data_IF_290613458272
#
_entry.id   IF_290613458272
#
_cell.length_a   1.000
_cell.length_b   1.000
_cell.length_c   1.000
_cell.angle_alpha   90.00
_cell.angle_beta   90.00
_cell.angle_gamma   90.00
#
_symmetry.space_group_name_H-M   'P 1'
#
loop_
_entity.id
_entity.type
_entity.pdbx_description
1 polymer ?
#
# COMPACT_ATOMS: atom_id res chain seq x y z
N UNK A 1 24.62 20.93 -24.01
CA UNK A 1 24.00 21.81 -23.09
C UNK A 1 23.13 21.21 -22.48
N UNK A 2 22.66 21.34 -20.97
CA UNK A 2 21.58 21.10 -20.66
C UNK A 2 20.40 22.38 -20.99
N UNK A 3 18.98 22.09 -20.92
CA UNK A 3 18.48 23.16 -21.60
C UNK A 3 18.11 23.92 -20.11
N UNK A 4 18.47 24.81 -20.40
CA UNK A 4 18.07 26.38 -19.64
C UNK A 4 16.87 27.02 -19.58
N UNK A 5 15.45 27.10 -18.91
CA UNK A 5 14.31 27.01 -18.99
C UNK A 5 14.16 28.74 -17.81
N UNK A 6 13.30 29.23 -18.19
CA UNK A 6 12.60 30.67 -17.67
C UNK A 6 11.40 29.67 -16.60
N UNK A 7 11.13 30.50 -16.11
CA UNK A 7 10.25 29.76 -14.36
C UNK A 7 8.69 29.45 -15.26
N UNK A 8 8.03 29.90 -15.91
CA UNK A 8 6.87 29.15 -16.67
C UNK A 8 6.93 27.85 -17.52
N UNK A 9 8.43 27.94 -18.51
CA UNK A 9 8.94 26.34 -18.73
C UNK A 9 9.37 25.41 -17.98
N UNK A 10 9.46 26.01 -17.12
CA UNK A 10 10.37 24.61 -15.79
C UNK A 10 9.11 24.13 -15.72
N UNK A 11 7.82 25.11 -14.76
CA UNK A 11 6.66 24.76 -14.42
C UNK A 11 5.88 23.82 -15.05
N UNK A 12 6.20 24.14 -16.32
CA UNK A 12 5.43 23.21 -17.39
C UNK A 12 5.57 22.10 -17.55
N UNK A 13 7.34 21.82 -17.61
CA UNK A 13 8.26 20.52 -17.83
C UNK A 13 7.92 19.62 -16.84
N UNK A 14 8.16 20.61 -15.56
CA UNK A 14 8.08 19.62 -14.08
C UNK A 14 6.76 19.24 -13.60
N UNK A 15 5.42 19.59 -14.26
CA UNK A 15 4.45 19.75 -14.35
C UNK A 15 3.97 20.33 -12.47
N UNK A 16 4.41 21.41 -11.92
CA UNK A 16 4.41 21.92 -10.64
C UNK A 16 3.61 23.32 -10.72
N UNK A 17 3.34 23.56 -9.79
CA UNK A 17 2.36 24.91 -9.49
C UNK A 17 3.07 26.22 -9.43
N UNK A 18 2.65 27.26 -8.69
CA UNK A 18 3.30 28.05 -8.12
C UNK A 18 3.57 28.17 -6.49
N UNK A 19 2.99 27.45 -6.04
CA UNK A 19 3.02 27.36 -4.28
C UNK A 19 4.47 26.19 -4.32
N UNK A 20 4.51 25.19 -5.19
CA UNK A 20 5.71 24.44 -5.08
C UNK A 20 7.33 25.15 -5.69
N UNK A 21 7.08 25.82 -6.62
CA UNK A 21 7.92 26.37 -7.26
C UNK A 21 8.44 27.60 -6.30
N UNK A 22 7.69 28.54 -5.66
CA UNK A 22 7.81 29.11 -4.43
C UNK A 22 8.83 28.40 -3.37
N UNK A 23 7.93 27.73 -2.75
CA UNK A 23 8.73 26.73 -1.73
C UNK A 23 10.10 26.37 -2.38
N UNK A 24 10.42 25.80 -3.60
CA UNK A 24 11.46 25.29 -4.00
C UNK A 24 12.39 26.19 -4.17
N UNK A 25 12.12 27.81 -4.36
CA UNK A 25 13.09 29.01 -4.04
C UNK A 25 13.28 29.18 -2.93
N UNK A 26 12.77 28.91 -2.14
CA UNK A 26 12.57 29.29 -0.50
C UNK A 26 13.93 28.03 -0.06
N UNK A 27 13.70 26.75 -0.37
CA UNK A 27 14.89 26.18 -0.19
C UNK A 27 16.18 26.07 -1.05
N UNK A 28 16.18 26.94 -1.94
CA UNK A 28 17.57 26.92 -2.74
C UNK A 28 17.72 26.40 -3.80
N UNK A 29 16.33 26.18 -4.70
CA UNK A 29 16.51 25.68 -6.01
C UNK A 29 17.98 26.16 -6.54
N UNK A 30 18.55 25.30 -7.60
CA UNK A 30 19.40 25.71 -8.42
C UNK A 30 19.28 26.60 -9.11
N UNK A 31 19.81 28.08 -9.38
CA UNK A 31 19.37 28.81 -10.50
C UNK A 31 20.64 29.63 -11.41
N UNK A 32 20.88 29.58 -12.40
CA UNK A 32 22.01 30.04 -13.19
C UNK A 32 20.79 31.78 -13.69
N UNK A 33 22.00 32.57 -13.15
CA UNK A 33 21.61 34.18 -13.24
C UNK A 33 22.46 34.49 -14.82
N UNK A 34 21.35 35.27 -15.80
CA UNK A 34 22.60 35.87 -16.35
C UNK A 34 21.74 37.16 -17.00
N UNK A 35 22.27 38.17 -17.12
CA UNK A 35 21.50 39.48 -17.80
C UNK A 35 19.97 39.92 -16.72
N UNK A 36 21.07 39.90 -15.44
CA UNK A 36 19.07 39.92 -14.38
C UNK A 36 18.23 39.16 -14.68
N UNK A 37 18.11 38.15 -15.59
CA UNK A 37 17.08 37.36 -15.58
C UNK A 37 17.77 35.38 -14.67
N UNK A 38 16.62 34.99 -14.12
CA UNK A 38 16.60 33.56 -13.72
C UNK A 38 16.66 32.77 -14.97
N UNK A 39 17.27 31.34 -14.48
CA UNK A 39 17.15 30.40 -15.96
C UNK A 39 17.51 29.04 -14.92
N UNK A 40 17.12 28.03 -15.31
CA UNK A 40 16.99 27.02 -14.55
C UNK A 40 17.40 25.78 -15.34
N UNK A 41 17.78 25.23 -14.78
CA UNK A 41 18.76 23.71 -15.77
C UNK A 41 17.93 22.50 -15.37
N UNK A 42 17.35 21.86 -15.92
CA UNK A 42 16.25 20.96 -15.24
C UNK A 42 16.75 19.80 -14.72
N UNK A 43 18.04 19.31 -15.50
CA UNK A 43 18.53 18.08 -14.72
C UNK A 43 19.24 18.37 -13.20
N UNK A 44 19.87 19.42 -13.33
CA UNK A 44 20.37 20.17 -12.15
C UNK A 44 19.17 20.95 -11.18
N UNK A 45 18.24 20.88 -11.62
CA UNK A 45 17.12 21.04 -10.82
C UNK A 45 16.24 19.61 -10.17
N UNK A 46 16.12 18.81 -11.08
CA UNK A 46 15.55 16.99 -10.98
C UNK A 46 16.58 16.60 -10.10
N UNK A 47 17.89 16.62 -10.17
CA UNK A 47 18.97 15.90 -9.36
C UNK A 47 18.69 16.94 -7.68
N UNK A 48 18.55 18.06 -7.69
CA UNK A 48 18.35 18.56 -6.34
C UNK A 48 16.99 18.19 -5.66
N UNK A 49 15.87 18.24 -6.61
CA UNK A 49 15.02 17.92 -5.74
C UNK A 49 15.13 16.27 -5.44
N UNK A 50 15.74 15.56 -6.40
CA UNK A 50 15.92 13.76 -5.68
C UNK A 50 16.57 13.51 -4.52
N UNK A 51 17.66 14.81 -4.07
CA UNK A 51 18.25 14.56 -2.60
C UNK A 51 17.20 14.93 -1.69
N UNK A 52 16.18 15.76 -2.24
CA UNK A 52 15.19 16.43 -0.57
C UNK A 52 14.03 14.75 -0.55
N UNK A 53 14.03 14.35 -1.87
CA UNK A 53 12.99 13.17 -1.62
C UNK A 53 13.79 11.84 -1.27
N UNK A 54 15.04 11.89 -1.23
CA UNK A 54 15.42 10.62 -0.86
C UNK A 54 15.38 9.77 0.37
N UNK A 55 14.87 10.74 1.57
CA UNK A 55 14.22 10.12 2.94
C UNK A 55 13.19 9.27 2.68
N UNK A 56 12.51 9.36 1.70
CA UNK A 56 11.27 8.79 1.39
C UNK A 56 11.64 7.48 0.37
N UNK A 57 12.60 7.76 -0.36
CA UNK A 57 12.75 6.66 -0.99
C UNK A 57 13.33 5.36 0.34
N UNK A 58 13.62 5.86 1.09
CA UNK A 58 14.34 4.80 2.34
C UNK A 58 13.27 4.28 3.29
N UNK A 59 12.10 5.03 3.30
CA UNK A 59 10.97 4.31 3.97
C UNK A 59 10.75 2.65 3.38
N UNK A 60 10.45 1.87 4.77
CA UNK A 60 10.01 0.70 4.40
C UNK A 60 8.49 0.28 4.47
N UNK A 61 8.08 -0.50 3.83
CA UNK A 61 6.31 -0.93 3.38
C UNK A 61 6.39 -1.56 4.52
N UNK A 62 5.26 -1.69 5.30
CA UNK A 62 4.98 -2.20 6.15
C UNK A 62 5.47 -1.94 7.62
N UNK A 63 6.24 -0.90 7.64
CA UNK A 63 7.34 -0.62 8.67
C UNK A 63 5.85 0.67 9.45
N UNK A 64 6.04 0.62 10.72
CA UNK A 64 5.55 1.84 11.34
C UNK A 64 6.73 2.67 11.88
N UNK A 65 5.65 3.79 11.56
CA UNK A 65 6.74 5.43 11.87
C UNK A 65 5.47 6.08 12.30
N UNK A 66 6.35 6.86 13.19
CA UNK A 66 5.84 8.18 14.04
C UNK A 66 5.21 9.47 13.45
N UNK A 67 4.67 10.25 14.29
CA UNK A 67 4.40 11.06 13.47
C UNK A 67 5.15 12.12 13.10
N UNK A 68 6.18 12.41 14.01
CA UNK A 68 7.71 13.74 13.81
C UNK A 68 8.09 13.05 12.51
N UNK A 69 8.69 11.73 12.74
CA UNK A 69 9.20 10.79 11.56
C UNK A 69 8.44 11.14 10.05
N UNK A 70 7.76 11.23 10.05
CA UNK A 70 6.67 10.86 8.78
C UNK A 70 6.72 12.76 8.15
N UNK A 71 6.35 13.64 9.23
CA UNK A 71 6.64 14.93 8.99
C UNK A 71 7.86 15.30 8.69
N UNK A 72 9.08 15.10 9.42
CA UNK A 72 10.38 15.42 9.03
C UNK A 72 10.55 14.50 7.58
N UNK A 73 10.11 13.66 7.05
CA UNK A 73 10.52 12.34 5.54
C UNK A 73 9.88 13.49 4.69
N UNK A 74 8.36 13.53 4.96
CA UNK A 74 7.66 14.19 4.08
C UNK A 74 7.46 15.76 3.75
N UNK A 75 8.13 16.35 5.13
CA UNK A 75 8.26 17.97 4.71
C UNK A 75 6.61 18.45 4.92
N UNK A 76 5.67 17.60 5.71
CA UNK A 76 4.19 18.14 5.75
C UNK A 76 4.08 18.37 7.11
N UNK A 77 2.52 18.34 6.93
CA UNK A 77 2.20 18.89 8.46
C UNK A 77 2.21 17.28 9.55
N UNK A 78 2.35 17.45 10.32
CA UNK A 78 1.61 16.69 11.55
C UNK A 78 0.22 16.42 11.75
N UNK A 79 -0.77 16.94 11.27
CA UNK A 79 -2.38 16.95 10.99
C UNK A 79 -3.08 16.37 10.57
N UNK A 80 -4.21 16.29 10.11
CA UNK A 80 -5.29 15.64 9.01
C UNK A 80 -4.82 14.25 8.13
N UNK A 81 -6.06 14.02 7.92
CA UNK A 81 -6.37 12.92 6.99
C UNK A 81 -4.76 13.10 5.44
N UNK A 82 -5.53 14.08 5.02
CA UNK A 82 -4.63 14.23 4.04
C UNK A 82 -3.56 15.60 4.06
N UNK A 83 -1.97 15.30 3.77
CA UNK A 83 -1.03 16.66 4.14
C UNK A 83 -0.51 16.65 3.24
N UNK A 84 -0.41 17.85 2.50
CA UNK A 84 0.64 18.23 1.37
C UNK A 84 1.43 18.93 1.61
N UNK A 85 2.67 18.31 0.72
CA UNK A 85 3.65 18.99 0.97
C UNK A 85 4.64 19.91 -0.63
N UNK A 86 4.69 20.60 -0.43
CA UNK A 86 4.87 21.15 -1.22
C UNK A 86 6.41 21.27 -2.05
N UNK A 87 7.02 21.11 -0.84
CA UNK A 87 8.96 21.12 -0.84
C UNK A 87 9.46 20.02 -1.75
N UNK A 88 8.23 18.83 -1.32
CA UNK A 88 8.54 17.04 -1.24
C UNK A 88 7.76 17.57 -2.90
N UNK A 89 6.82 17.58 -3.16
CA UNK A 89 5.62 17.76 -4.25
C UNK A 89 5.10 16.83 -4.18
N UNK A 90 4.40 16.03 -2.71
CA UNK A 90 3.88 14.92 -2.28
C UNK A 90 2.38 14.86 -1.92
N UNK A 91 1.84 14.39 -1.37
CA UNK A 91 0.49 14.25 -0.75
C UNK A 91 0.47 13.17 0.09
N UNK A 92 0.54 13.16 1.02
CA UNK A 92 0.06 11.81 2.06
C UNK A 92 -1.52 11.61 2.79
N UNK A 93 -1.05 10.33 2.93
CA UNK A 93 -2.81 10.14 2.89
C UNK A 93 -2.59 9.08 4.21
N UNK A 94 -3.31 9.68 5.39
CA UNK A 94 -3.95 8.68 6.31
C UNK A 94 -5.34 7.96 6.46
N UNK A 95 -4.81 6.91 6.12
CA UNK A 95 -6.44 6.11 6.52
C UNK A 95 -6.44 5.61 8.18
N UNK A 96 -7.49 5.75 8.97
CA UNK A 96 -7.80 5.42 10.15
C UNK A 96 -8.75 4.19 10.13
N UNK A 97 -8.27 3.25 10.70
CA UNK A 97 -9.73 2.18 10.84
C UNK A 97 -9.78 1.90 11.72
N UNK A 98 -8.75 2.58 12.80
CA UNK A 98 -9.29 2.51 14.67
C UNK A 98 -10.61 3.45 15.01
N UNK A 99 -11.19 4.23 13.73
CA UNK A 99 -12.16 5.17 14.04
C UNK A 99 -13.45 5.24 12.90
N UNK A 100 -14.39 5.09 13.44
CA UNK A 100 -15.42 4.84 12.63
C UNK A 100 -16.04 6.51 11.48
N UNK A 101 -15.03 7.33 11.35
CA UNK A 101 -15.30 8.98 11.14
C UNK A 101 -15.01 8.63 9.79
N UNK A 102 -14.63 8.02 8.91
CA UNK A 102 -14.32 7.57 7.47
C UNK A 102 -14.17 6.27 7.17
N UNK A 103 -15.29 5.86 6.17
CA UNK A 103 -15.62 4.52 6.06
C UNK A 103 -14.49 4.00 4.51
N UNK A 104 -13.25 4.12 4.53
CA UNK A 104 -12.31 3.71 3.42
C UNK A 104 -12.59 1.87 3.47
N UNK A 105 -12.63 1.72 2.21
CA UNK A 105 -13.18 0.01 1.71
C UNK A 105 -11.65 -0.39 0.47
N UNK A 106 -11.45 -1.59 0.95
CA UNK A 106 -10.56 -2.02 -0.74
C UNK A 106 -11.59 -2.89 -1.56
N UNK A 107 -11.32 -3.09 -2.47
CA UNK A 107 -11.73 -3.78 -3.34
C UNK A 107 -10.90 -4.64 -4.08
N UNK A 108 -11.05 -5.59 -4.27
CA UNK A 108 -9.60 -6.36 -4.97
C UNK A 108 -10.65 -7.17 -5.72
N UNK A 109 -10.13 -6.95 -7.35
CA UNK A 109 -10.76 -7.80 -8.71
C UNK A 109 -10.24 -9.03 -8.71
N UNK A 110 -10.66 -9.78 -9.95
CA UNK A 110 -10.12 -10.98 -10.24
C UNK A 110 -8.71 -11.43 -10.74
N UNK A 111 -8.06 -10.34 -10.92
CA UNK A 111 -6.44 -10.58 -11.24
C UNK A 111 -5.62 -10.20 -10.13
N UNK A 112 -6.43 -9.66 -8.75
CA UNK A 112 -5.58 -9.76 -7.64
C UNK A 112 -4.97 -8.01 -7.18
N UNK A 113 -5.88 -7.37 -8.24
CA UNK A 113 -5.21 -5.87 -7.98
C UNK A 113 -6.05 -4.82 -6.91
N UNK A 114 -5.70 -4.54 -6.09
CA UNK A 114 -6.36 -3.65 -5.32
C UNK A 114 -6.97 -1.84 -5.27
N UNK A 115 -7.66 -1.89 -5.06
CA UNK A 115 -8.58 -0.40 -4.75
C UNK A 115 -9.09 -0.24 -3.76
N UNK A 116 -8.53 0.54 -3.34
CA UNK A 116 -8.38 1.52 -1.87
C UNK A 116 -9.63 3.03 -2.06
N UNK A 117 -10.70 2.75 -1.98
CA UNK A 117 -12.15 3.76 -2.48
C UNK A 117 -11.31 4.69 -0.59
N UNK A 118 -11.04 5.57 -0.54
CA UNK A 118 -10.42 6.35 -0.21
C UNK A 118 -11.34 7.99 0.56
N UNK A 119 -11.80 8.30 1.23
CA UNK A 119 -12.80 9.10 1.43
C UNK A 119 -12.07 10.57 2.23
N UNK A 120 -12.56 11.39 0.95
CA UNK A 120 -11.63 12.74 1.14
C UNK A 120 -12.36 13.41 2.16
N UNK A 121 -11.50 14.41 2.26
CA UNK A 121 -11.58 15.60 3.54
C UNK A 121 -12.53 16.29 3.63
N UNK A 122 -13.29 16.76 5.20
CA UNK A 122 -14.28 17.10 5.20
C UNK A 122 -15.46 16.69 5.78
N UNK A 123 -15.06 17.39 7.71
CA UNK A 123 -16.17 16.24 8.37
C UNK A 123 -17.11 16.87 8.83
N UNK A 124 -17.56 18.07 7.86
CA UNK A 124 -18.61 18.84 8.66
C UNK A 124 -19.84 18.89 7.31
N UNK A 125 -20.91 18.72 7.38
CA UNK A 125 -21.61 19.02 5.54
C UNK A 125 -21.25 18.11 4.18
N UNK A 126 -21.61 18.95 3.48
CA UNK A 126 -21.19 18.51 1.55
C UNK A 126 -19.94 18.12 1.47
N UNK A 127 -18.81 17.87 0.75
CA UNK A 127 -17.76 17.49 0.57
C UNK A 127 -17.64 18.01 -1.12
N UNK A 128 -16.53 19.00 -1.54
CA UNK A 128 -16.16 19.36 -2.55
C UNK A 128 -14.84 18.67 -2.93
N UNK A 129 -15.48 17.95 -4.00
CA UNK A 129 -14.06 17.44 -5.05
C UNK A 129 -12.94 18.87 -5.17
N UNK A 130 -13.01 19.60 -5.45
CA UNK A 130 -12.59 20.60 -5.89
C UNK A 130 -12.33 21.91 -4.42
N UNK A 131 -12.04 21.57 -3.31
CA UNK A 131 -11.67 22.17 -2.09
C UNK A 131 -11.11 21.70 -1.53
N UNK A 132 -10.12 22.60 -1.09
CA UNK A 132 -8.85 21.97 -0.08
C UNK A 132 -7.89 20.81 -0.95
N UNK A 133 -7.64 19.99 0.27
CA UNK A 133 -6.72 18.66 -0.08
C UNK A 133 -7.19 17.62 -1.36
N UNK A 134 -8.92 17.94 -1.37
CA UNK A 134 -9.84 16.81 -1.93
C UNK A 134 -9.29 17.23 -3.38
N UNK A 135 -9.23 18.64 -3.99
CA UNK A 135 -8.79 19.01 -5.23
C UNK A 135 -7.18 18.71 -5.75
N UNK A 136 -6.23 18.85 -4.31
CA UNK A 136 -4.72 18.13 -4.46
C UNK A 136 -4.51 17.19 -4.92
N UNK A 137 -5.95 16.16 -4.36
CA UNK A 137 -5.71 14.46 -4.85
C UNK A 137 -6.12 14.65 -5.89
N UNK A 138 -7.29 14.89 -6.48
CA UNK A 138 -8.16 14.73 -7.58
C UNK A 138 -7.05 15.46 -8.65
N UNK A 139 -5.82 16.53 -8.51
CA UNK A 139 -5.39 17.16 -9.60
C UNK A 139 -3.96 16.39 -9.69
N UNK A 140 -4.01 15.22 -9.08
CA UNK A 140 -2.01 14.90 -8.57
C UNK A 140 -1.38 14.63 -9.27
N UNK A 141 -2.52 13.57 -10.84
CA UNK A 141 -1.50 13.15 -11.78
C UNK A 141 -1.19 14.43 -13.16
N UNK A 142 -2.10 15.63 -12.70
CA UNK A 142 -1.28 16.52 -13.77
C UNK A 142 -0.43 17.20 -13.38
N UNK A 143 -0.73 17.46 -11.38
CA UNK A 143 0.86 18.41 -11.11
C UNK A 143 1.85 17.70 -10.91
N UNK A 144 1.85 16.05 -11.20
CA UNK A 144 3.14 15.36 -11.21
C UNK A 144 3.61 15.46 -9.23
N UNK A 145 1.97 15.07 -8.80
CA UNK A 145 2.10 14.97 -7.51
C UNK A 145 2.22 13.81 -6.80
N UNK A 146 3.06 13.23 -6.02
CA UNK A 146 3.03 11.33 -5.59
C UNK A 146 2.41 11.49 -4.60
N UNK A 147 1.64 10.49 -4.28
CA UNK A 147 0.68 10.23 -3.49
C UNK A 147 1.24 9.19 -2.47
N UNK A 148 1.55 9.52 -1.57
CA UNK A 148 1.53 8.17 -0.27
C UNK A 148 0.56 7.51 1.17
N UNK A 149 0.54 6.30 0.78
CA UNK A 149 -0.39 6.19 1.71
C UNK A 149 0.43 5.85 3.36
N UNK A 150 -0.37 5.84 4.37
CA UNK A 150 -0.35 5.21 5.80
C UNK A 150 -1.36 4.57 5.81
N UNK A 151 -1.51 3.56 6.82
CA UNK A 151 -2.82 3.33 7.69
C UNK A 151 -2.65 2.69 9.04
N UNK A 152 -3.30 3.30 9.94
CA UNK A 152 -3.65 3.06 10.94
C UNK A 152 -4.38 1.95 10.94
N UNK A 153 -4.17 0.84 11.98
CA UNK A 153 -5.17 -0.64 12.70
C UNK A 153 -5.30 0.12 14.14
N UNK A 154 -4.09 0.34 14.98
CA UNK A 154 -3.89 0.35 16.27
C UNK A 154 -3.46 2.34 16.91
N UNK A 155 -4.85 2.72 17.89
CA UNK A 155 -4.53 4.00 17.85
C UNK A 155 -2.97 4.56 18.19
N UNK A 156 -2.20 5.76 17.55
CA UNK A 156 -0.92 5.91 17.60
C UNK A 156 0.17 5.65 16.52
N UNK A 157 -0.31 3.90 15.57
CA UNK A 157 0.12 3.37 14.89
C UNK A 157 0.47 4.26 13.35
N UNK A 158 1.12 4.55 12.50
CA UNK A 158 1.05 4.58 11.22
C UNK A 158 2.03 3.52 10.00
N UNK A 159 1.55 2.83 9.97
CA UNK A 159 2.03 1.87 8.91
C UNK A 159 2.32 2.69 7.51
N UNK A 160 3.45 2.53 6.54
CA UNK A 160 3.52 3.04 5.66
C UNK A 160 3.62 1.65 4.41
N UNK A 161 2.79 2.32 3.46
CA UNK A 161 1.84 1.60 2.64
C UNK A 161 2.68 1.44 0.78
N UNK A 162 3.83 2.79 0.49
CA UNK A 162 4.25 3.02 -0.20
C UNK A 162 3.40 4.29 -1.16
N UNK A 163 3.93 4.13 -2.73
CA UNK A 163 2.93 5.22 -3.13
C UNK A 163 1.83 4.85 -4.12
N UNK A 164 0.74 5.51 -4.26
CA UNK A 164 -0.63 5.40 -4.97
C UNK A 164 -0.69 6.20 -5.77
N UNK A 165 -1.55 6.03 -6.54
CA UNK A 165 -2.24 6.78 -7.29
C UNK A 165 -3.83 6.72 -8.24
N UNK A 166 -4.77 7.65 -8.86
CA UNK A 166 -6.16 7.31 -9.00
C UNK A 166 -5.79 6.18 -9.92
N UNK A 167 -6.70 5.04 -9.65
CA UNK A 167 -6.94 4.26 -10.47
C UNK A 167 -8.21 4.51 -11.40
N UNK A 168 -9.28 5.31 -10.87
CA UNK A 168 -10.25 5.80 -11.74
C UNK A 168 -10.65 7.05 -11.25
N UNK A 169 -11.47 7.88 -12.05
CA UNK A 169 -11.72 9.41 -11.84
C UNK A 169 -12.62 9.69 -10.56
N UNK A 170 -11.86 10.44 -9.38
CA UNK A 170 -13.05 10.42 -8.35
C UNK A 170 -14.10 10.81 -8.28
N UNK A 171 -15.25 10.38 -7.28
CA UNK A 171 -16.67 10.80 -7.31
C UNK A 171 -17.01 11.47 -6.12
N UNK A 172 -18.33 11.83 -6.30
CA UNK A 172 -19.39 12.27 -4.99
C UNK A 172 -20.47 10.72 -4.75
N UNK A 173 -20.99 10.79 -3.10
CA UNK A 173 -21.32 9.41 -2.53
C UNK A 173 -22.53 10.02 -1.67
N UNK A 174 -23.85 9.63 -1.39
CA UNK A 174 -24.51 9.65 -0.10
C UNK A 174 -24.16 9.24 0.96
N UNK A 175 -23.67 9.36 2.24
CA UNK A 175 -23.30 8.78 2.95
C UNK A 175 -23.23 9.50 4.66
N UNK A 176 -24.40 8.68 4.93
CA UNK A 176 -25.02 9.46 6.44
C UNK A 176 -25.65 10.55 6.29
N UNK A 177 -26.52 11.06 5.41
CA UNK A 177 -27.48 12.08 5.05
C UNK A 177 -25.80 13.22 4.65
N UNK A 178 -25.10 13.09 3.94
CA UNK A 178 -24.38 14.29 3.54
C UNK A 178 -23.62 13.49 2.01
N UNK A 179 -22.98 14.56 1.29
CA UNK A 179 -22.09 14.31 -0.08
C UNK A 179 -20.76 14.01 0.85
N UNK A 180 -19.99 12.82 0.38
CA UNK A 180 -18.86 12.34 0.42
C UNK A 180 -17.94 12.28 -0.67
N UNK A 181 -16.64 12.64 -1.08
CA UNK A 181 -15.76 12.82 -2.15
C UNK A 181 -15.55 11.61 -1.77
N UNK A 182 -15.01 10.32 -3.11
CA UNK A 182 -14.18 9.24 -2.91
C UNK A 182 -13.31 8.89 -4.23
N UNK A 183 -12.23 8.62 -3.65
CA UNK A 183 -11.05 8.68 -4.70
C UNK A 183 -10.42 7.20 -4.47
N UNK A 184 -10.73 6.62 -5.67
CA UNK A 184 -10.35 4.89 -6.49
C UNK A 184 -8.96 5.22 -6.17
N UNK A 185 -8.41 4.70 -5.59
CA UNK A 185 -6.32 5.15 -5.35
C UNK A 185 -5.84 3.06 -5.56
N UNK A 186 -5.37 3.10 -6.56
CA UNK A 186 -4.23 2.18 -6.13
C UNK A 186 -2.67 1.96 -6.29
N UNK A 187 -1.91 1.33 -5.89
CA UNK A 187 -0.47 0.89 -5.84
C UNK A 187 0.03 1.12 -7.03
N UNK A 188 1.05 1.81 -7.23
CA UNK A 188 2.29 2.06 -8.59
C UNK A 188 2.68 0.26 -8.98
N UNK A 189 3.30 -0.36 -8.01
CA UNK A 189 4.10 -1.67 -8.73
C UNK A 189 3.95 -2.40 -7.44
N UNK A 190 3.89 -2.72 -6.41
CA UNK A 190 4.60 -3.62 -5.04
C UNK A 190 3.00 -3.63 -4.19
N UNK A 191 2.70 -5.51 -4.35
CA UNK A 191 1.57 -6.10 -3.56
C UNK A 191 1.09 -5.20 -2.39
N UNK A 192 0.24 -4.99 -2.33
CA UNK A 192 -0.82 -4.97 -0.60
C UNK A 192 -0.31 -5.97 0.28
N UNK A 193 -0.23 -6.10 0.94
CA UNK A 193 -0.10 -7.57 2.25
C UNK A 193 -1.75 -6.92 3.74
N UNK A 194 -2.33 -7.50 4.23
CA UNK A 194 -2.80 -7.57 5.10
C UNK A 194 -1.79 -8.12 5.89
N UNK A 195 -1.00 -7.86 6.66
CA UNK A 195 -0.08 -8.68 8.04
C UNK A 195 -1.32 -9.22 8.71
N UNK A 196 -1.51 -10.87 8.61
CA UNK A 196 -1.86 -11.28 9.61
C UNK A 196 -2.16 -11.38 10.91
N UNK A 197 -1.20 -10.89 11.34
CA UNK A 197 -0.40 -10.10 12.39
C UNK A 197 -1.13 -9.44 13.22
N UNK A 198 -2.01 -8.25 12.27
CA UNK A 198 -2.79 -7.21 12.59
C UNK A 198 -4.20 -7.64 13.34
N UNK A 199 -4.54 -9.08 12.71
CA UNK A 199 -6.06 -9.57 12.91
C UNK A 199 -5.65 -10.42 14.57
N UNK A 200 -4.48 -10.56 14.06
CA UNK A 200 -4.25 -11.86 15.22
C UNK A 200 -3.94 -11.08 16.79
N UNK A 201 -3.78 -10.23 16.88
CA UNK A 201 -3.38 -8.77 18.45
C UNK A 201 -4.90 -8.88 18.71
N UNK A 202 -6.03 -8.21 17.38
CA UNK A 202 -7.17 -7.92 18.44
C UNK A 202 -7.54 -9.08 18.73
N UNK A 203 -7.83 -10.31 17.76
CA UNK A 203 -8.19 -11.71 18.47
C UNK A 203 -7.99 -12.12 19.64
N UNK A 204 -6.82 -11.76 19.58
CA UNK A 204 -5.86 -12.59 20.99
C UNK A 204 -6.07 -11.81 21.96
N UNK A 205 -6.46 -10.44 21.91
CA UNK A 205 -6.72 -9.52 23.17
C UNK A 205 -8.22 -10.07 23.52
N UNK A 206 -9.05 -10.31 22.12
CA UNK A 206 -10.67 -11.14 22.82
C UNK A 206 -10.62 -12.65 22.90
N UNK A 207 -10.05 -13.22 22.58
CA UNK A 207 -9.52 -14.62 22.96
C UNK A 207 -9.17 -14.81 24.18
N UNK A 208 -8.29 -13.80 24.96
CA UNK A 208 -7.39 -13.97 26.06
C UNK A 208 -9.02 -13.57 27.47
N UNK A 209 -9.66 -12.77 26.52
CA UNK A 209 -10.74 -12.49 27.29
C UNK A 209 -12.15 -13.48 27.51
N UNK A 210 -11.92 -14.30 26.35
CA UNK A 210 -13.29 -15.69 26.03
C UNK A 210 -12.43 -16.45 26.54
N UNK A 211 -11.58 -16.63 26.76
CA UNK A 211 -10.66 -17.99 27.25
C UNK A 211 -10.87 -18.40 28.77
N UNK A 212 -11.54 -16.97 29.14
CA UNK A 212 -11.83 -16.58 30.95
C UNK A 212 -13.07 -16.76 31.29
N UNK A 213 -13.82 -16.96 29.79
CA UNK A 213 -15.44 -17.38 30.17
C UNK A 213 -15.98 -18.66 30.25
N UNK A 214 -16.78 -19.59 30.66
CA UNK A 214 -16.94 -20.52 30.78
C UNK A 214 -18.19 -21.20 29.57
N UNK A 215 -17.83 -22.30 29.14
CA UNK A 215 -18.45 -22.48 27.67
C UNK A 215 -20.04 -22.18 27.61
N UNK A 216 -20.50 -21.74 28.47
CA UNK A 216 -22.03 -21.49 28.81
C UNK A 216 -21.89 -20.14 28.56
N UNK A 217 -21.05 -19.09 28.87
CA UNK A 217 -20.89 -17.98 28.68
C UNK A 217 -21.18 -17.22 27.45
N UNK A 218 -20.01 -18.34 26.93
CA UNK A 218 -19.55 -18.09 25.31
C UNK A 218 -20.85 -18.05 24.65
N UNK A 219 -21.53 -19.63 24.78
CA UNK A 219 -22.74 -20.00 23.75
C UNK A 219 -24.03 -18.52 24.17
N UNK A 220 -24.01 -18.44 25.07
CA UNK A 220 -25.65 -17.46 25.66
C UNK A 220 -25.17 -16.20 24.73
N UNK A 221 -24.02 -15.70 24.88
CA UNK A 221 -23.43 -14.60 24.28
C UNK A 221 -23.48 -14.82 22.35
N UNK A 222 -23.18 -16.03 22.25
CA UNK A 222 -23.01 -16.29 20.64
C UNK A 222 -24.67 -16.11 20.00
N UNK A 223 -25.23 -16.79 20.68
CA UNK A 223 -26.72 -17.10 20.45
C UNK A 223 -27.66 -15.49 20.76
N UNK A 224 -27.23 -14.94 21.32
CA UNK A 224 -28.13 -13.07 21.77
C UNK A 224 -27.19 -12.41 20.41
N UNK A 225 -26.17 -12.78 20.05
CA UNK A 225 -25.90 -11.67 18.90
C UNK A 225 -26.77 -11.61 17.46
N UNK A 226 -27.58 -10.12 17.65
CA UNK A 226 -28.33 -9.72 16.61
C UNK A 226 -27.26 -10.00 15.35
N UNK A 227 -28.45 -10.20 14.37
CA UNK A 227 -27.34 -10.16 12.69
C UNK A 227 -26.46 -9.09 12.56
N UNK A 228 -25.64 -9.59 12.25
CA UNK A 228 -23.61 -9.43 11.81
C UNK A 228 -23.89 -7.89 10.62
N UNK A 229 -24.19 -6.49 10.71
CA UNK A 229 -24.07 -5.80 10.41
C UNK A 229 -23.33 -6.51 9.20
N UNK A 230 -23.16 -6.44 7.77
CA UNK A 230 -22.52 -6.81 6.85
C UNK A 230 -21.16 -6.16 6.98
N UNK A 231 -19.81 -6.67 7.34
CA UNK A 231 -19.01 -5.84 7.39
C UNK A 231 -18.83 -6.79 5.86
N UNK A 232 -17.99 -6.07 4.94
CA UNK A 232 -18.12 -6.31 3.72
C UNK A 232 -16.29 -6.23 3.46
N UNK A 233 -15.58 -7.96 4.48
CA UNK A 233 -14.18 -7.42 4.68
C UNK A 233 -13.77 -8.06 3.29
N UNK A 234 -13.29 -7.54 2.09
CA UNK A 234 -12.64 -8.22 1.01
C UNK A 234 -11.37 -8.28 1.08
N UNK A 235 -10.92 -9.43 1.24
CA UNK A 235 -9.52 -9.94 1.68
C UNK A 235 -8.38 -9.93 0.20
N UNK A 236 -7.71 -9.22 0.43
CA UNK A 236 -6.91 -9.20 -0.76
C UNK A 236 -6.27 -10.40 -1.56
N UNK A 237 -5.93 -10.63 -2.92
CA UNK A 237 -5.05 -11.01 -3.49
C UNK A 237 -4.31 -10.47 -4.38
N UNK A 238 -2.84 -10.87 -4.68
CA UNK A 238 -2.08 -9.77 -5.24
C UNK A 238 -1.80 -10.23 -6.61
N UNK A 239 -1.51 -9.19 -7.88
CA UNK A 239 -1.39 -9.28 -9.72
C UNK A 239 0.36 -9.44 -9.36
N UNK A 240 0.40 -10.78 -8.75
CA UNK A 240 1.89 -11.30 -9.17
C UNK A 240 2.14 -11.27 -10.78
N UNK A 241 3.64 -11.29 -10.81
CA UNK A 241 3.38 -11.67 -13.03
C UNK A 241 3.02 -12.79 -13.07
N UNK A 242 1.84 -12.88 -13.56
CA UNK A 242 0.91 -14.28 -13.82
C UNK A 242 1.80 -15.31 -14.42
N UNK A 243 3.29 -14.91 -15.38
CA UNK A 243 3.78 -15.97 -15.52
C UNK A 243 4.95 -16.39 -14.50
N UNK A 244 5.18 -15.69 -13.50
CA UNK A 244 5.83 -16.25 -12.73
C UNK A 244 5.22 -17.09 -11.59
N UNK A 245 4.15 -17.00 -11.23
CA UNK A 245 2.85 -17.80 -10.28
C UNK A 245 2.40 -18.64 -11.57
N UNK A 246 2.31 -18.66 -12.91
CA UNK A 246 1.73 -19.84 -13.25
C UNK A 246 2.75 -20.46 -13.41
N UNK A 247 4.38 -20.29 -13.58
CA UNK A 247 5.18 -21.12 -14.03
C UNK A 247 5.85 -21.86 -12.23
N UNK A 248 5.82 -21.37 -11.21
CA UNK A 248 5.78 -21.72 -10.24
C UNK A 248 4.83 -23.08 -9.88
N UNK A 249 3.53 -22.39 -10.13
CA UNK A 249 2.27 -23.94 -9.80
C UNK A 249 2.53 -24.74 -10.90
N UNK A 250 3.12 -24.93 -12.33
CA UNK A 250 3.42 -25.81 -13.19
C UNK A 250 4.34 -26.47 -12.74
N UNK A 251 5.05 -26.27 -12.29
CA UNK A 251 6.79 -26.49 -11.99
C UNK A 251 6.72 -27.84 -10.67
N UNK A 252 6.04 -27.34 -9.80
CA UNK A 252 5.00 -28.03 -8.79
C UNK A 252 4.24 -29.28 -9.19
N UNK A 253 4.34 -29.24 -10.34
CA UNK A 253 2.99 -30.58 -10.70
C UNK A 253 2.12 -31.03 -9.65
N UNK A 254 1.27 -30.00 -9.29
CA UNK A 254 0.29 -30.42 -8.01
C UNK A 254 0.55 -30.72 -6.88
N UNK A 255 1.63 -30.54 -6.66
CA UNK A 255 2.13 -30.73 -5.20
C UNK A 255 2.61 -29.30 -4.14
N UNK A 256 2.69 -29.48 -3.18
CA UNK A 256 2.95 -28.87 -1.98
C UNK A 256 4.74 -28.92 -2.03
N UNK A 257 5.09 -27.45 -2.21
CA UNK A 257 6.64 -27.14 -2.01
C UNK A 257 7.46 -27.87 -0.38
N UNK A 258 6.51 -27.92 0.52
CA UNK A 258 6.50 -27.91 1.58
C UNK A 258 6.42 -29.27 2.59
N UNK A 259 5.49 -29.69 2.13
CA UNK A 259 4.57 -30.80 2.56
C UNK A 259 5.01 -32.11 1.73
N UNK A 260 5.02 -31.77 0.47
CA UNK A 260 5.32 -32.88 -0.56
C UNK A 260 4.34 -33.84 -0.87
N UNK A 261 2.86 -32.94 -0.60
CA UNK A 261 1.51 -33.45 -0.58
C UNK A 261 1.09 -33.16 -1.38
N UNK A 262 -0.04 -33.75 -2.36
CA UNK A 262 -0.79 -33.14 -3.19
C UNK A 262 -2.19 -31.75 -3.34
N UNK A 263 -2.10 -30.95 -4.21
CA UNK A 263 -3.08 -29.94 -4.12
C UNK A 263 -4.31 -30.79 -3.42
N UNK A 264 -5.09 -29.89 -2.11
CA UNK A 264 -5.99 -30.56 -1.31
C UNK A 264 -7.63 -30.47 -1.91
N UNK A 265 -7.50 -29.81 -3.44
CA UNK A 265 -8.78 -29.63 -4.26
C UNK A 265 -8.22 -29.07 -5.51
N UNK A 266 -9.10 -28.97 -6.40
CA UNK A 266 -8.83 -28.21 -7.71
C UNK A 266 -9.14 -27.09 -7.58
N UNK A 267 -9.16 -25.95 -8.86
CA UNK A 267 -9.63 -24.51 -9.08
C UNK A 267 -11.50 -24.98 -10.02
N UNK A 268 -11.84 -23.67 -10.18
CA UNK A 268 -12.85 -24.32 -11.35
C UNK A 268 -12.77 -24.57 -12.81
N UNK A 269 -11.20 -24.31 -13.01
CA UNK A 269 -10.88 -25.10 -14.10
C UNK A 269 -10.26 -26.33 -14.38
N UNK A 270 -10.44 -26.71 -13.19
CA UNK A 270 -10.13 -28.65 -12.88
C UNK A 270 -7.86 -28.35 -12.37
N UNK A 271 -7.54 -27.71 -12.41
CA UNK A 271 -6.33 -27.26 -12.03
C UNK A 271 -6.17 -27.39 -10.71
N UNK A 272 -4.60 -27.61 -9.95
CA UNK A 272 -4.61 -28.17 -8.57
C UNK A 272 -4.67 -26.87 -7.57
N UNK A 273 -4.93 -26.25 -7.25
CA UNK A 273 -5.02 -25.30 -6.04
C UNK A 273 -3.78 -25.40 -5.23
N UNK A 274 -3.00 -24.72 -5.79
CA UNK A 274 -1.41 -23.78 -4.77
C UNK A 274 -1.48 -22.69 -4.68
N UNK A 275 -0.64 -22.08 -3.88
CA UNK A 275 -0.61 -20.62 -3.86
C UNK A 275 0.87 -20.24 -3.81
N UNK A 276 1.04 -19.61 -4.66
CA UNK A 276 3.09 -18.78 -5.03
C UNK A 276 3.29 -18.30 -3.69
N UNK A 277 4.71 -18.80 -3.31
CA UNK A 277 4.96 -18.00 -2.03
C UNK A 277 6.22 -17.39 -2.22
N UNK A 278 6.90 -16.39 -1.42
CA UNK A 278 7.82 -15.75 -2.10
C UNK A 278 8.82 -16.40 -0.61
N UNK A 279 9.83 -17.09 -0.78
CA UNK A 279 10.73 -17.52 0.53
C UNK A 279 11.47 -16.25 1.04
N UNK A 280 12.13 -15.98 0.52
CA UNK A 280 12.52 -14.36 0.96
C UNK A 280 11.18 -13.64 0.66
N UNK A 281 10.68 -13.36 1.27
CA UNK A 281 9.10 -12.27 1.79
C UNK A 281 9.65 -10.68 1.06
N UNK A 282 8.73 -10.47 -0.39
CA UNK A 282 9.38 -9.22 -1.43
C UNK A 282 8.94 -8.16 -0.42
N UNK A 283 8.57 -8.20 0.99
CA UNK A 283 8.39 -6.99 1.80
C UNK A 283 9.81 -6.86 2.48
N UNK A 284 10.31 -8.17 2.28
CA UNK A 284 11.91 -8.07 3.16
C UNK A 284 13.32 -7.51 1.77
N UNK A 285 12.46 -7.20 0.99
CA UNK A 285 13.53 -7.07 -0.38
C UNK A 285 13.34 -8.47 -0.71
N UNK A 286 12.13 -9.25 -0.83
CA UNK A 286 12.62 -10.81 -1.67
C UNK A 286 12.23 -10.19 -3.18
N UNK A 287 13.39 -10.74 -4.11
CA UNK A 287 12.93 -10.28 -5.64
C UNK A 287 11.53 -11.64 -6.20
N UNK A 288 10.79 -10.78 -6.54
CA UNK A 288 9.50 -11.49 -7.13
C UNK A 288 9.92 -12.26 -8.85
N UNK A 289 10.95 -13.59 -8.65
CA UNK A 289 10.95 -14.22 -9.51
C UNK A 289 10.94 -15.83 -9.34
N UNK A 290 11.18 -16.80 -9.95
CA UNK A 290 11.04 -17.97 -9.76
C UNK A 290 12.10 -18.08 -8.84
N UNK A 291 13.05 -17.48 -9.46
CA UNK A 291 13.99 -18.18 -7.75
C UNK A 291 13.96 -18.12 -6.66
N UNK A 292 12.65 -17.20 -6.05
CA UNK A 292 12.63 -16.89 -4.87
C UNK A 292 11.28 -17.45 -4.32
N UNK A 293 10.11 -18.40 -5.50
CA UNK A 293 9.13 -18.62 -4.85
C UNK A 293 8.63 -20.26 -5.33
N UNK A 294 7.96 -20.73 -4.37
CA UNK A 294 7.33 -21.85 -3.92
C UNK A 294 6.04 -21.69 -4.07
N UNK A 295 5.39 -23.40 -4.33
CA UNK A 295 3.78 -23.09 -4.63
C UNK A 295 3.62 -24.20 -3.36
N UNK A 296 2.83 -23.87 -2.44
CA UNK A 296 2.19 -24.23 -1.77
C UNK A 296 0.75 -24.83 -1.30
N UNK A 297 0.62 -25.61 -0.69
CA UNK A 297 -0.76 -25.69 -0.39
C UNK A 297 -1.70 -24.35 0.78
N UNK A 298 -2.67 -24.18 0.59
CA UNK A 298 -3.78 -23.31 1.92
C UNK A 298 -3.15 -23.42 2.98
N UNK A 299 -2.83 -24.48 3.51
CA UNK A 299 -2.66 -24.86 4.69
C UNK A 299 -1.25 -25.04 5.50
N UNK A 300 0.17 -25.33 4.24
CA UNK A 300 1.47 -24.66 4.48
C UNK A 300 1.29 -23.29 4.57
N UNK A 301 0.76 -22.77 3.25
CA UNK A 301 0.62 -21.37 3.04
C UNK A 301 0.54 -20.32 3.92
N UNK A 302 -0.75 -20.64 4.50
CA UNK A 302 -0.96 -20.05 6.13
C UNK A 302 0.15 -20.41 7.22
N UNK A 303 0.49 -21.72 7.61
CA UNK A 303 1.58 -21.64 8.53
C UNK A 303 3.02 -20.92 8.34
N UNK A 304 3.21 -20.53 6.83
CA UNK A 304 4.48 -20.07 6.30
C UNK A 304 3.98 -18.82 6.91
N UNK A 305 3.14 -17.94 6.74
CA UNK A 305 2.61 -16.42 7.32
C UNK A 305 2.57 -16.01 8.94
N UNK A 306 2.10 -17.24 9.43
CA UNK A 306 1.49 -17.40 10.59
C UNK A 306 2.74 -17.71 11.61
N UNK A 307 3.74 -18.46 11.42
CA UNK A 307 5.19 -18.96 12.55
C UNK A 307 6.20 -18.88 11.67
N UNK A 308 6.46 -18.73 10.89
CA UNK A 308 7.70 -18.08 9.95
C UNK A 308 9.08 -19.21 10.24
N UNK A 309 8.83 -20.36 10.32
CA UNK A 309 9.70 -21.48 10.94
C UNK A 309 10.94 -21.53 10.33
N UNK A 310 12.06 -21.16 11.22
CA UNK A 310 13.29 -21.41 10.63
C UNK A 310 13.55 -23.02 9.95
N UNK A 311 12.86 -23.94 9.81
CA UNK A 311 12.93 -25.26 10.08
C UNK A 311 11.97 -25.32 8.18
N UNK A 312 10.93 -24.66 7.77
CA UNK A 312 10.13 -24.97 7.11
C UNK A 312 10.74 -23.86 6.02
N UNK A 313 11.20 -22.39 6.17
CA UNK A 313 12.10 -21.73 5.59
C UNK A 313 13.26 -23.01 4.74
N UNK A 314 14.27 -23.34 5.71
CA UNK A 314 15.13 -23.81 5.11
C UNK A 314 14.80 -25.36 4.06
N UNK A 315 13.68 -26.19 4.36
CA UNK A 315 12.62 -27.33 3.11
C UNK A 315 12.69 -26.21 1.87
N UNK A 316 11.94 -25.25 2.25
CA UNK A 316 11.50 -24.29 1.06
C UNK A 316 12.94 -23.63 0.08
N UNK A 317 13.63 -23.29 0.70
CA UNK A 317 15.41 -23.19 0.06
C UNK A 317 15.93 -23.92 -0.52
N UNK A 318 16.07 -25.23 0.33
CA UNK A 318 16.68 -26.81 -0.39
C UNK A 318 15.74 -27.08 -1.34
N UNK A 319 14.42 -26.98 -1.80
CA UNK A 319 13.45 -26.75 -2.97
C UNK A 319 13.71 -26.51 -3.82
N UNK A 320 13.87 -24.50 -3.51
CA UNK A 320 14.50 -23.64 -4.65
C UNK A 320 15.82 -24.15 -5.03
N UNK A 321 16.56 -24.65 -4.44
CA UNK A 321 18.51 -24.88 -5.00
C UNK A 321 17.84 -26.45 -6.04
N UNK A 322 17.38 -27.10 -5.72
CA UNK A 322 16.51 -28.40 -6.40
C UNK A 322 16.05 -27.94 -7.72
N UNK A 323 15.10 -27.02 -7.57
CA UNK A 323 14.58 -26.10 -8.85
C UNK A 323 15.57 -25.53 -10.44
N UNK A 324 16.47 -24.93 -9.62
CA UNK A 324 18.00 -24.40 -9.62
C UNK A 324 19.07 -25.39 -10.73
N UNK A 325 19.12 -26.36 -10.01
CA UNK A 325 20.01 -27.39 -10.61
C UNK A 325 19.60 -28.31 -11.63
N UNK A 326 17.84 -27.95 -11.99
CA UNK A 326 17.35 -28.70 -12.81
C UNK A 326 17.00 -28.13 -14.05
N UNK A 327 17.36 -26.61 -14.02
CA UNK A 327 16.37 -25.01 -14.75
C UNK A 327 15.35 -25.53 -14.63
N UNK A 328 14.57 -25.32 -13.54
CA UNK A 328 13.12 -25.09 -13.81
C UNK A 328 12.76 -24.47 -12.49
#
# INVERSE_FOLDING_TARGET
MSKLLKKKDLQQSLKINNDTFRKWKEAGIPIVKEQNEEFFDIEQVKRWHKKITEPIDNLIIDKKYDNNTISDVFKCSQQGGMRRSHLTNTLVLFSDHTNDVYRDYSVIDNEGNETLYYTGMGQKGDQDIDHGQNKTLNHSEDLSIKVYLFESFISGEHIFRGEVRLFNKPYTTEQNDRTVCIFPLTFNNSEYYIPGNISDEKYRKQENLINKLSDNDVYERATQAKQVGRKEAVTKVYARNIHVTAHVKNRSNGYCDLCNEPAPFKDRNGRAYLECHHVDWLANGGKDSIDNAVALDPNCHRKMHELDLKSDVKILKDRLNYYQSKNL
#
